data_IF_370777094461
#
_entry.id   IF_370777094461
#
_cell.length_a   1.000
_cell.length_b   1.000
_cell.length_c   1.000
_cell.angle_alpha   90.00
_cell.angle_beta   90.00
_cell.angle_gamma   90.00
#
_symmetry.space_group_name_H-M   'P 1'
#
loop_
_entity.id
_entity.type
_entity.pdbx_description
1 polymer ?
#
# COMPACT_ATOMS: atom_id res chain seq x y z
N UNK A 1 -22.38 4.96 8.55
CA UNK A 1 -21.06 5.35 9.23
C UNK A 1 -20.32 6.65 8.94
N UNK A 2 -20.02 7.37 9.36
CA UNK A 2 -19.08 9.08 8.44
C UNK A 2 -18.05 8.46 7.97
N UNK A 3 -17.65 9.33 7.34
CA UNK A 3 -16.44 9.32 6.19
C UNK A 3 -14.96 8.53 6.92
N UNK A 4 -14.73 9.67 8.13
CA UNK A 4 -13.43 9.61 8.89
C UNK A 4 -13.44 8.12 9.66
N UNK A 5 -14.83 8.05 10.21
CA UNK A 5 -14.39 6.64 11.04
C UNK A 5 -14.43 5.55 10.22
N UNK A 6 -14.95 5.40 8.89
CA UNK A 6 -14.79 4.14 8.03
C UNK A 6 -13.57 4.17 7.38
N UNK A 7 -12.88 5.88 7.11
CA UNK A 7 -11.25 5.19 7.10
C UNK A 7 -10.02 5.13 8.18
N UNK A 8 -10.53 5.33 8.97
CA UNK A 8 -9.90 4.44 10.70
C UNK A 8 -10.29 3.70 10.52
N UNK A 9 -11.28 2.58 10.42
CA UNK A 9 -11.62 0.98 9.76
C UNK A 9 -10.83 0.68 9.13
N UNK A 10 -10.48 1.09 8.16
CA UNK A 10 -9.89 0.61 7.11
C UNK A 10 -8.53 0.41 7.51
N UNK A 11 -7.89 1.06 8.48
CA UNK A 11 -6.23 1.35 9.07
C UNK A 11 -6.59 -0.06 9.84
N UNK A 12 -7.29 -0.26 10.83
CA UNK A 12 -7.41 -1.70 11.47
C UNK A 12 -7.35 -2.90 10.44
N UNK A 13 -8.15 -2.81 9.42
CA UNK A 13 -8.56 -3.68 8.45
C UNK A 13 -7.13 -4.06 7.85
N UNK A 14 -5.77 -3.23 7.93
CA UNK A 14 -4.84 -3.31 7.71
C UNK A 14 -4.29 -3.80 8.63
N UNK A 15 -4.10 -4.05 9.71
CA UNK A 15 -3.68 -4.62 10.93
C UNK A 15 -3.36 -3.61 11.74
N UNK A 16 -3.38 -2.20 11.92
CA UNK A 16 -3.30 -1.18 12.36
C UNK A 16 -4.07 -1.00 13.86
N UNK A 17 -3.04 -0.43 15.03
CA UNK A 17 -4.32 -0.55 16.00
C UNK A 17 -3.83 0.95 16.37
N UNK A 18 -4.35 1.89 15.82
CA UNK A 18 -4.02 3.54 16.21
C UNK A 18 -5.92 3.93 17.10
N UNK A 19 -5.48 4.97 17.46
CA UNK A 19 -6.93 5.11 18.05
C UNK A 19 -6.99 6.61 18.25
N UNK A 20 -7.91 7.61 18.11
CA UNK A 20 -8.39 9.13 18.21
C UNK A 20 -7.61 9.62 18.00
N UNK A 21 -6.56 10.55 19.03
CA UNK A 21 -5.79 11.31 18.37
C UNK A 21 -4.15 11.08 17.71
N UNK A 22 -3.83 10.06 18.09
CA UNK A 22 -2.82 9.01 17.51
C UNK A 22 -2.98 8.75 16.02
N UNK A 23 -3.82 8.00 15.42
CA UNK A 23 -4.78 7.89 14.32
C UNK A 23 -4.50 9.30 13.37
N UNK A 24 -5.42 10.37 13.86
CA UNK A 24 -5.11 12.07 13.63
C UNK A 24 -4.00 12.25 13.13
N UNK A 25 -2.63 12.50 14.26
CA UNK A 25 -1.97 12.71 14.00
C UNK A 25 -0.75 12.07 12.81
N UNK A 26 -1.02 10.59 12.36
CA UNK A 26 -0.32 10.27 11.77
C UNK A 26 -0.65 10.07 9.90
N UNK A 27 -2.28 10.77 10.24
CA UNK A 27 -2.77 10.57 8.87
C UNK A 27 -1.95 11.43 7.61
N UNK A 28 -1.13 12.32 7.74
CA UNK A 28 0.32 12.72 6.70
C UNK A 28 0.93 11.64 6.31
N UNK A 29 1.67 10.90 7.39
CA UNK A 29 2.73 10.29 7.45
C UNK A 29 2.32 8.76 6.61
N UNK A 30 1.14 8.30 7.17
CA UNK A 30 0.25 7.24 6.59
C UNK A 30 0.41 7.18 5.11
N UNK A 31 -0.30 8.09 4.52
CA UNK A 31 -0.46 8.52 3.09
C UNK A 31 0.71 9.22 1.98
N UNK A 32 1.94 9.53 3.27
CA UNK A 32 3.08 9.95 2.31
C UNK A 32 3.29 8.70 1.11
N UNK A 33 3.78 7.75 1.85
CA UNK A 33 4.18 6.66 1.32
C UNK A 33 3.67 5.88 -0.10
N UNK A 34 2.34 5.62 0.29
CA UNK A 34 1.18 5.24 -0.86
C UNK A 34 0.96 6.54 -1.73
N UNK A 35 0.91 7.67 -1.32
CA UNK A 35 0.62 8.87 -2.46
C UNK A 35 1.62 9.11 -3.44
N UNK A 36 3.76 8.85 -2.62
CA UNK A 36 4.45 8.88 -3.27
C UNK A 36 4.68 7.65 -4.99
N UNK A 37 4.53 6.53 -4.08
CA UNK A 37 4.29 5.21 -4.69
C UNK A 37 3.27 5.43 -5.64
N UNK A 38 2.00 5.93 -5.32
CA UNK A 38 1.10 6.09 -6.54
C UNK A 38 1.83 7.05 -7.70
N UNK A 39 2.05 8.41 -7.53
CA UNK A 39 2.52 9.43 -8.13
C UNK A 39 3.67 8.50 -9.10
N UNK A 40 4.38 8.20 -8.47
CA UNK A 40 5.31 6.96 -9.23
C UNK A 40 4.96 6.49 -10.06
N UNK A 41 4.22 5.28 -9.86
CA UNK A 41 3.69 4.42 -10.94
C UNK A 41 2.94 5.41 -12.02
N UNK A 42 2.59 6.55 -11.43
CA UNK A 42 1.48 6.97 -12.69
C UNK A 42 2.47 7.56 -13.76
N UNK A 43 3.47 8.18 -13.15
CA UNK A 43 4.80 8.37 -14.15
C UNK A 43 5.13 7.55 -15.06
N UNK A 44 5.69 5.95 -14.45
CA UNK A 44 6.21 5.02 -14.89
C UNK A 44 4.81 4.39 -16.28
N UNK A 45 3.69 4.08 -16.07
CA UNK A 45 2.76 4.09 -16.75
C UNK A 45 2.75 5.29 -18.09
N UNK A 46 2.57 6.56 -17.71
CA UNK A 46 2.49 7.52 -18.64
C UNK A 46 3.68 7.34 -19.48
N UNK A 47 4.74 7.12 -18.94
CA UNK A 47 6.31 7.10 -19.78
C UNK A 47 6.18 5.57 -20.26
N UNK A 48 5.50 4.44 -20.08
CA UNK A 48 5.49 2.99 -20.39
C UNK A 48 7.34 2.66 -19.77
N UNK A 49 7.19 3.10 -18.96
CA UNK A 49 8.63 2.66 -18.00
C UNK A 49 9.11 1.65 -17.69
N UNK A 50 9.27 0.38 -18.37
CA UNK A 50 9.33 -0.77 -18.06
C UNK A 50 10.46 -1.07 -16.77
N UNK A 51 11.79 -0.15 -16.70
CA UNK A 51 12.79 -0.11 -15.63
C UNK A 51 12.59 0.98 -14.44
N UNK A 52 11.53 1.41 -14.50
CA UNK A 52 11.35 2.40 -13.54
C UNK A 52 10.07 1.24 -12.65
N UNK A 53 9.35 0.47 -13.61
CA UNK A 53 8.01 0.17 -12.82
C UNK A 53 8.90 -1.50 -12.15
N UNK A 54 10.26 -1.93 -12.48
CA UNK A 54 10.64 -3.03 -12.30
C UNK A 54 11.90 -2.67 -10.92
N UNK A 55 12.21 -0.85 -10.92
CA UNK A 55 12.82 -0.74 -9.92
C UNK A 55 11.97 -0.10 -8.56
N UNK A 56 10.84 0.22 -9.10
CA UNK A 56 9.53 0.11 -8.07
C UNK A 56 8.90 -0.93 -7.45
N UNK A 57 8.98 -2.37 -8.15
CA UNK A 57 8.94 -3.23 -7.73
C UNK A 57 9.68 -4.04 -6.70
N UNK A 58 11.00 -3.61 -6.88
CA UNK A 58 12.48 -3.81 -5.98
C UNK A 58 12.14 -2.88 -4.57
N UNK A 59 11.55 -2.37 -4.60
CA UNK A 59 11.25 -1.39 -3.52
C UNK A 59 9.99 -1.68 -2.78
N UNK A 60 8.96 -2.40 -3.33
CA UNK A 60 7.58 -2.89 -2.81
C UNK A 60 7.90 -4.47 -2.19
N UNK A 61 9.22 -4.90 -3.10
CA UNK A 61 9.52 -6.39 -2.02
C UNK A 61 10.36 -5.82 -1.16
N UNK A 62 11.39 -5.38 -0.87
CA UNK A 62 11.59 -4.71 -0.17
C UNK A 62 10.67 -4.59 0.68
N UNK A 63 9.55 -3.56 1.06
CA UNK A 63 9.03 -3.16 1.89
C UNK A 63 7.52 -4.46 2.36
N UNK A 64 7.25 -5.59 1.40
CA UNK A 64 7.25 -6.67 1.90
C UNK A 64 7.86 -7.49 3.18
N UNK A 65 8.86 -7.47 3.05
CA UNK A 65 9.92 -8.45 3.65
C UNK A 65 10.58 -7.43 5.02
N UNK A 66 10.36 -6.19 4.92
CA UNK A 66 10.78 -4.94 6.29
C UNK A 66 9.25 -4.74 6.94
N UNK A 67 9.89 -4.43 8.21
CA UNK A 67 8.86 -3.44 8.99
C UNK A 67 8.32 -2.37 8.44
N UNK A 68 9.70 -2.08 7.50
CA UNK A 68 9.63 -0.25 7.12
C UNK A 68 9.51 -0.41 5.49
N UNK A 69 8.71 0.41 5.34
CA UNK A 69 8.68 0.93 3.88
C UNK A 69 10.09 1.31 3.74
N UNK A 70 10.57 1.75 2.20
CA UNK A 70 11.67 2.66 2.07
C UNK A 70 11.36 4.05 1.93
N UNK A 71 10.33 4.39 1.44
CA UNK A 71 9.23 5.39 1.85
C UNK A 71 8.86 5.81 3.00
N UNK A 72 8.99 5.17 3.61
CA UNK A 72 8.56 5.91 5.54
C UNK A 72 9.96 6.04 6.06
N UNK A 73 11.12 5.40 5.47
CA UNK A 73 12.20 5.76 6.08
C UNK A 73 12.48 7.49 5.41
N UNK A 74 11.92 7.67 3.86
CA UNK A 74 12.11 8.76 3.78
C UNK A 74 11.42 10.27 4.22
N UNK A 75 10.05 9.96 4.60
CA UNK A 75 9.42 10.07 5.68
C UNK A 75 10.04 10.55 6.96
N UNK A 76 10.66 9.41 7.47
CA UNK A 76 10.85 8.98 8.95
C UNK A 76 11.91 9.94 9.37
N UNK A 77 13.60 9.88 8.08
CA UNK A 77 14.57 10.78 8.20
C UNK A 77 14.39 12.20 7.56
N UNK A 78 13.58 12.28 6.76
CA UNK A 78 13.57 13.59 5.89
C UNK A 78 12.28 14.33 6.60
N UNK A 79 10.78 14.51 5.67
CA UNK A 79 10.06 14.93 5.64
C UNK A 79 9.42 15.36 6.99
N UNK A 80 9.44 14.47 8.21
CA UNK A 80 8.86 14.95 9.52
C UNK A 80 9.30 15.89 10.28
N UNK A 81 10.38 16.02 10.02
CA UNK A 81 12.01 16.95 10.45
C UNK A 81 10.94 18.09 10.01
N UNK A 82 10.92 18.45 8.57
CA UNK A 82 10.66 19.68 8.09
C UNK A 82 9.42 20.12 8.72
N UNK A 83 8.29 19.38 8.93
CA UNK A 83 7.26 19.97 9.47
C UNK A 83 7.01 19.60 10.67
N UNK A 84 7.39 18.85 11.17
CA UNK A 84 6.84 18.96 13.00
C UNK A 84 5.98 17.31 13.07
N UNK A 85 6.22 16.77 12.21
CA UNK A 85 5.10 15.71 12.17
C UNK A 85 6.16 14.72 13.29
N UNK A 86 5.04 13.76 13.48
CA UNK A 86 5.34 12.36 14.23
C UNK A 86 6.17 11.12 13.29
N UNK A 87 6.81 10.15 14.29
CA UNK A 87 7.48 9.08 13.02
C UNK A 87 6.06 8.51 12.94
N UNK A 88 6.57 7.83 11.89
CA UNK A 88 5.70 6.45 11.02
C UNK A 88 5.92 5.24 12.10
N UNK A 89 4.80 4.18 12.63
CA UNK A 89 4.89 3.25 13.37
C UNK A 89 5.30 1.96 12.17
N UNK A 90 6.27 0.93 12.36
CA UNK A 90 6.60 -0.15 11.84
C UNK A 90 5.05 -1.16 10.78
N UNK A 91 5.03 -1.03 9.92
CA UNK A 91 4.44 -1.95 8.78
C UNK A 91 3.20 -2.85 9.69
N UNK A 92 2.01 -3.17 9.74
CA UNK A 92 1.61 -4.60 10.31
C UNK A 92 2.12 -5.52 8.94
N UNK A 93 1.96 -6.69 9.65
CA UNK A 93 1.78 -8.05 8.40
C UNK A 93 0.85 -7.99 7.63
N UNK A 94 -0.31 -8.20 7.59
CA UNK A 94 -1.45 -8.12 6.71
C UNK A 94 -0.90 -6.61 5.75
N UNK A 95 -0.60 -5.21 6.12
CA UNK A 95 -0.21 -4.55 5.10
C UNK A 95 1.38 -4.76 4.59
N UNK A 96 1.88 -5.60 5.20
CA UNK A 96 3.65 -6.53 4.57
C UNK A 96 3.00 -7.39 3.36
N UNK A 97 1.74 -8.15 3.23
CA UNK A 97 1.05 -9.07 2.30
C UNK A 97 1.07 -8.18 1.50
N UNK A 98 0.00 -7.03 1.63
CA UNK A 98 -0.53 -6.19 1.16
C UNK A 98 0.87 -5.83 -0.27
N UNK A 99 2.09 -5.30 -0.01
CA UNK A 99 3.00 -4.88 -0.59
C UNK A 99 3.34 -5.97 -1.49
N UNK A 100 3.16 -7.52 -1.35
CA UNK A 100 3.86 -8.58 -1.73
C UNK A 100 2.28 -8.58 -3.49
N UNK A 101 1.55 -8.28 -3.00
CA UNK A 101 0.80 -8.65 -3.89
C UNK A 101 0.68 -7.17 -4.78
N UNK A 102 0.76 -6.36 -4.50
CA UNK A 102 0.92 -5.03 -5.48
C UNK A 102 2.38 -5.17 -6.13
N UNK A 103 3.65 -5.89 -5.31
CA UNK A 103 4.55 -6.14 -5.93
C UNK A 103 4.56 -7.20 -7.08
N UNK A 104 3.94 -8.24 -7.14
CA UNK A 104 3.69 -9.16 -7.92
C UNK A 104 2.75 -8.36 -9.44
N UNK A 105 1.61 -7.23 -9.06
CA UNK A 105 0.94 -6.75 -10.20
C UNK A 105 1.65 -5.74 -10.94
N UNK A 106 3.15 -5.14 -10.21
CA UNK A 106 3.55 -4.03 -10.49
C UNK A 106 5.08 -5.24 -11.32
N UNK A 107 5.41 -6.14 -11.00
CA UNK A 107 6.07 -7.36 -11.86
C UNK A 107 5.45 -7.29 -13.09
N UNK A 108 3.90 -7.87 -13.08
CA UNK A 108 3.48 -8.34 -14.01
C UNK A 108 3.38 -6.92 -15.20
N UNK A 109 3.08 -5.74 -14.98
CA UNK A 109 2.63 -4.62 -15.68
C UNK A 109 4.76 -4.20 -16.05
N UNK A 110 5.15 -4.34 -15.47
CA UNK A 110 6.47 -4.57 -16.28
C UNK A 110 6.86 -5.17 -17.27
N UNK A 111 6.29 -6.34 -17.09
CA UNK A 111 6.40 -7.55 -18.01
C UNK A 111 5.63 -7.48 -19.03
N UNK A 112 4.20 -6.72 -19.32
CA UNK A 112 3.72 -6.27 -20.18
C UNK A 112 4.36 -5.23 -20.78
N UNK A 113 4.97 -4.09 -20.68
CA UNK A 113 5.52 -3.16 -21.39
C UNK A 113 7.08 -3.42 -21.64
N UNK A 114 7.54 -4.55 -20.95
CA UNK A 114 8.56 -5.04 -21.66
C UNK A 114 8.61 -5.86 -22.91
N UNK A 115 7.15 -6.58 -23.20
CA UNK A 115 6.77 -7.82 -24.06
C UNK A 115 6.04 -6.51 -25.50
N UNK A 116 6.09 -5.29 -24.84
CA UNK A 116 5.32 -4.43 -26.47
C UNK A 116 3.81 -4.68 -25.86
N UNK A 117 3.04 -5.18 -24.87
CA UNK A 117 1.54 -5.14 -25.19
C UNK A 117 0.92 -4.52 -24.12
N UNK A 118 0.96 -3.06 -24.80
CA UNK A 118 0.57 -1.75 -23.96
C UNK A 118 -1.15 -1.63 -23.55
N UNK A 119 -1.59 -2.17 -24.67
CA UNK A 119 -3.00 -2.68 -24.16
C UNK A 119 -3.58 -3.08 -23.35
N UNK A 120 -2.74 -4.57 -22.76
CA UNK A 120 -2.71 -5.10 -21.50
C UNK A 120 -1.90 -4.51 -20.09
N UNK A 121 -0.89 -3.75 -20.78
CA UNK A 121 -0.23 -3.12 -19.76
C UNK A 121 -1.09 -1.85 -19.28
N UNK A 122 -1.85 -1.09 -20.01
CA UNK A 122 -2.89 0.13 -19.83
C UNK A 122 -3.41 -0.54 -19.17
N UNK A 123 -4.82 -1.48 -19.22
CA UNK A 123 -5.86 -2.07 -18.29
C UNK A 123 -5.43 -2.87 -17.21
N UNK A 124 -4.50 -3.19 -17.16
CA UNK A 124 -3.54 -3.75 -15.72
C UNK A 124 -3.14 -2.40 -15.14
N UNK A 125 -2.80 -1.45 -15.69
CA UNK A 125 -1.97 -0.29 -14.84
C UNK A 125 -3.08 0.64 -14.31
N UNK A 126 -4.17 0.80 -15.17
CA UNK A 126 -5.52 1.60 -14.46
C UNK A 126 -6.18 0.91 -13.56
N UNK A 127 -6.07 -0.46 -13.37
CA UNK A 127 -6.94 -1.16 -12.19
C UNK A 127 -5.91 -0.90 -10.74
N UNK A 128 -4.59 -1.27 -11.07
CA UNK A 128 -3.37 -0.91 -10.39
C UNK A 128 -3.40 0.40 -10.13
N UNK A 129 -3.78 1.55 -10.66
CA UNK A 129 -3.54 3.21 -9.81
C UNK A 129 -4.68 3.13 -9.16
N UNK A 130 -6.34 2.65 -9.52
CA UNK A 130 -7.35 2.95 -9.20
C UNK A 130 -7.19 2.10 -7.71
N UNK A 131 -6.74 0.79 -7.53
CA UNK A 131 -6.19 0.23 -6.06
C UNK A 131 -5.25 1.28 -5.50
N UNK A 132 -4.11 1.75 -6.02
CA UNK A 132 -3.48 2.50 -5.27
C UNK A 132 -4.21 4.01 -4.59
N UNK A 133 -4.94 4.64 -5.39
CA UNK A 133 -5.83 5.66 -5.42
C UNK A 133 -6.55 5.55 -4.39
N UNK A 134 -7.28 4.46 -4.14
CA UNK A 134 -9.14 4.19 -2.90
C UNK A 134 -7.53 3.96 -1.64
N UNK A 135 -6.69 3.27 -1.09
CA UNK A 135 -5.14 2.85 -0.70
C UNK A 135 -4.60 4.46 -0.20
N UNK A 136 -4.62 5.69 -1.15
CA UNK A 136 -3.74 6.47 -0.88
C UNK A 136 -5.15 7.92 0.53
N UNK A 137 -6.21 7.78 -1.23
CA UNK A 137 -7.65 8.86 -0.37
C UNK A 137 -8.46 7.79 0.75
N UNK A 138 -8.34 6.59 0.82
CA UNK A 138 -9.63 6.26 1.65
C UNK A 138 -8.57 5.11 2.37
N UNK A 139 -7.45 5.11 2.85
CA UNK A 139 -6.98 3.80 3.52
C UNK A 139 -7.75 2.56 3.30
N UNK A 140 -8.56 2.41 1.94
CA UNK A 140 -8.91 1.13 1.37
C UNK A 140 -7.71 0.43 0.92
N UNK A 141 -7.46 -0.97 0.98
CA UNK A 141 -6.73 -1.75 0.45
C UNK A 141 -7.27 -3.14 0.60
N UNK A 142 -7.66 -3.01 -0.95
CA UNK A 142 -8.34 -4.63 -1.24
C UNK A 142 -7.92 -5.49 -1.02
N UNK A 143 -6.36 -5.91 -1.00
CA UNK A 143 -5.59 -7.11 -0.75
C UNK A 143 -5.80 -6.80 0.95
N UNK A 144 -5.63 -6.46 1.72
CA UNK A 144 -5.91 -6.27 3.38
C UNK A 144 -7.55 -6.63 3.42
N UNK A 145 -8.14 -5.85 2.65
CA UNK A 145 -9.75 -6.54 3.49
C UNK A 145 -9.83 -8.17 2.87
N UNK A 146 -9.14 -8.48 1.25
CA UNK A 146 -9.54 -9.76 1.28
C UNK A 146 -9.19 -10.74 2.25
N UNK A 147 -7.79 -10.29 2.73
CA UNK A 147 -6.82 -11.56 3.64
C UNK A 147 -8.41 -11.33 5.01
N UNK A 148 -8.88 -10.44 5.79
CA UNK A 148 -9.48 -9.62 6.93
C UNK A 148 -10.69 -10.47 6.73
N UNK A 149 -11.34 -10.55 5.32
CA UNK A 149 -12.63 -11.33 4.97
C UNK A 149 -11.89 -12.95 5.05
N UNK A 150 -10.96 -13.50 4.69
CA UNK A 150 -10.45 -14.77 4.50
C UNK A 150 -10.31 -15.19 6.09
N UNK A 151 -9.50 -14.41 6.99
CA UNK A 151 -9.92 -14.74 8.56
C UNK A 151 -10.78 -14.51 9.38
N UNK A 152 -11.36 -14.05 8.86
CA UNK A 152 -13.08 -14.33 9.43
C UNK A 152 -14.02 -15.30 9.04
N UNK A 153 -13.47 -16.06 8.23
CA UNK A 153 -14.19 -17.30 8.10
C UNK A 153 -14.42 -18.24 8.98
N UNK A 154 -15.90 -18.60 9.13
CA UNK A 154 -16.33 -18.99 10.25
C UNK A 154 -15.07 -20.49 10.80
N UNK A 155 -14.27 -21.14 9.46
CA UNK A 155 -14.04 -22.52 9.68
C UNK A 155 -12.57 -22.45 9.94
N UNK A 156 -11.63 -20.96 10.35
CA UNK A 156 -10.75 -20.80 10.89
C UNK A 156 -10.31 -20.78 12.32
N UNK A 157 -11.54 -19.79 12.73
CA UNK A 157 -11.62 -19.15 14.14
C UNK A 157 -11.75 -20.21 14.88
N UNK A 158 -11.86 -21.70 14.90
CA UNK A 158 -12.03 -22.63 15.86
C UNK A 158 -10.33 -23.76 15.41
N UNK A 159 -9.47 -23.63 14.81
CA UNK A 159 -8.29 -23.83 14.70
C UNK A 159 -7.46 -22.96 15.38
N UNK A 160 -7.54 -21.95 15.69
CA UNK A 160 -6.29 -20.91 16.62
C UNK A 160 -7.04 -21.11 17.93
N UNK A 161 -8.01 -21.86 18.38
CA UNK A 161 -8.29 -22.34 19.55
C UNK A 161 -8.29 -24.18 20.73
N UNK A 162 -7.30 -24.40 19.72
CA UNK A 162 -6.97 -26.25 19.49
C UNK A 162 -5.32 -25.62 19.97
#
# INVERSE_FOLDING_TARGET
MGLARWMEANLVTQGYCLAGDEARGLRLGLRFSTALCFVLVVVAVVLGSWPLLLGLSAVGLLAGFTPRHPFDLLWNHGVRHVIGAPELPPNPTRRRHAFKVGTALLLTLAGLFAAGADTAALVLGILLLTACASVTVANFCVPSELMALWERRPGRTMEALR
#
